data_IF_427102622875
#
_entry.id   IF_427102622875
#
_cell.length_a   1.000
_cell.length_b   1.000
_cell.length_c   1.000
_cell.angle_alpha   90.00
_cell.angle_beta   90.00
_cell.angle_gamma   90.00
#
_symmetry.space_group_name_H-M   'P 1'
#
loop_
_entity.id
_entity.type
_entity.pdbx_description
1 polymer ?
#
# COMPACT_ATOMS: atom_id res chain seq x y z
N UNK A 1 -2.89 -10.90 -1.99
CA UNK A 1 -1.95 -10.76 -1.43
C UNK A 1 -1.51 -9.03 -1.68
N UNK A 2 -2.45 -8.60 -0.32
CA UNK A 2 -2.34 -7.13 -0.28
C UNK A 2 -1.61 -6.91 0.42
N UNK A 3 -0.59 -5.93 -0.14
CA UNK A 3 0.68 -5.89 0.39
C UNK A 3 0.14 -4.66 1.72
N UNK A 4 1.05 -4.99 3.02
CA UNK A 4 0.51 -4.64 4.41
C UNK A 4 1.71 -2.58 3.93
N UNK A 5 0.91 -1.68 3.89
CA UNK A 5 1.49 -0.38 3.96
C UNK A 5 1.99 -0.07 5.37
N UNK A 6 3.41 0.18 5.44
CA UNK A 6 3.50 0.34 6.88
C UNK A 6 3.43 1.93 7.00
N UNK A 7 1.89 2.01 7.88
CA UNK A 7 1.44 3.07 8.68
C UNK A 7 2.39 3.20 9.91
N UNK A 8 3.12 4.47 9.68
CA UNK A 8 4.13 4.51 11.07
C UNK A 8 2.84 5.03 12.08
N UNK A 9 3.23 4.12 13.47
CA UNK A 9 2.08 3.85 14.28
C UNK A 9 2.27 5.90 15.14
N UNK A 10 1.67 6.56 14.83
CA UNK A 10 1.14 8.09 15.82
C UNK A 10 1.18 7.51 17.38
N UNK A 11 1.82 7.21 18.16
CA UNK A 11 1.91 7.34 19.14
C UNK A 11 1.65 8.87 19.98
N UNK A 12 0.64 9.00 20.26
CA UNK A 12 0.44 10.35 21.10
C UNK A 12 0.68 9.93 22.60
N UNK A 13 2.23 10.46 23.09
CA UNK A 13 2.47 10.00 24.89
C UNK A 13 1.76 10.54 25.75
N UNK A 14 1.31 11.53 24.91
CA UNK A 14 0.87 12.67 25.95
C UNK A 14 -1.06 12.46 26.45
N UNK A 15 -1.79 11.50 26.18
CA UNK A 15 -2.71 11.48 26.26
C UNK A 15 -3.48 11.08 27.93
N UNK A 16 -3.25 12.19 28.27
CA UNK A 16 -3.13 12.10 29.95
C UNK A 16 -4.50 11.85 30.66
N UNK A 17 -5.64 11.29 29.66
CA UNK A 17 -6.68 10.02 30.20
C UNK A 17 -6.55 8.65 30.61
N UNK A 18 -5.38 8.57 29.73
CA UNK A 18 -4.46 7.05 29.77
C UNK A 18 -4.15 6.96 31.61
N UNK A 19 -3.00 8.21 31.44
CA UNK A 19 -2.28 7.93 33.16
C UNK A 19 -2.98 7.71 34.28
N UNK A 20 -4.40 8.17 34.29
CA UNK A 20 -4.77 8.11 35.36
C UNK A 20 -5.50 6.44 36.01
N UNK A 21 -5.24 5.24 34.86
CA UNK A 21 -5.69 3.83 34.82
C UNK A 21 -4.86 2.97 35.94
N UNK A 22 -4.11 3.38 36.51
CA UNK A 22 -3.31 2.35 37.41
C UNK A 22 -3.20 0.87 37.46
N UNK A 23 -4.25 0.46 37.29
CA UNK A 23 -4.55 -1.18 37.10
C UNK A 23 -4.96 -1.53 35.48
N UNK A 24 -4.79 -0.96 34.56
CA UNK A 24 -5.61 -1.70 33.09
C UNK A 24 -4.51 -1.62 32.65
N UNK A 25 -3.79 -2.91 32.80
CA UNK A 25 -2.70 -3.85 32.25
C UNK A 25 -3.58 -3.33 30.70
N UNK A 26 -2.99 -2.62 29.85
CA UNK A 26 -3.08 -3.11 28.28
C UNK A 26 -2.44 -3.49 28.02
N UNK A 27 -2.99 -4.95 27.66
CA UNK A 27 -2.35 -5.90 26.98
C UNK A 27 -2.07 -5.47 25.47
N UNK A 28 -0.58 -5.56 25.10
CA UNK A 28 -0.52 -5.05 23.99
C UNK A 28 -0.85 -6.22 22.67
N UNK A 29 -1.58 -6.32 22.49
CA UNK A 29 -2.04 -7.15 21.39
C UNK A 29 -0.72 -7.23 20.36
N UNK A 30 0.32 -7.56 19.85
CA UNK A 30 0.67 -8.20 18.36
C UNK A 30 -0.61 -8.01 17.83
N UNK A 31 -0.51 -6.94 16.55
CA UNK A 31 -1.23 -6.53 15.38
C UNK A 31 -1.14 -8.70 14.57
N UNK A 32 -0.18 -9.32 14.81
CA UNK A 32 0.02 -10.46 14.63
C UNK A 32 -0.40 -11.47 15.26
N UNK A 33 -1.64 -11.75 15.43
CA UNK A 33 -2.44 -12.69 16.02
C UNK A 33 -1.51 -14.46 15.70
N UNK A 34 -0.86 -15.10 16.77
CA UNK A 34 -0.51 -16.58 16.56
C UNK A 34 -1.78 -17.48 16.33
N UNK A 35 -1.87 -17.92 15.24
CA UNK A 35 -2.87 -18.54 14.65
C UNK A 35 -2.66 -20.43 15.31
N UNK A 36 -1.24 -20.48 15.58
CA UNK A 36 -0.86 -21.35 16.27
C UNK A 36 -1.96 -22.24 17.71
N UNK A 37 -1.85 -23.66 17.51
CA UNK A 37 -2.25 -24.27 18.64
C UNK A 37 -1.65 -23.70 20.16
N UNK A 38 -2.20 -23.45 21.07
CA UNK A 38 -1.86 -22.91 22.61
C UNK A 38 -1.29 -24.26 23.11
N UNK A 39 0.06 -24.00 23.96
CA UNK A 39 1.18 -25.04 24.58
C UNK A 39 0.40 -26.01 25.42
N UNK A 40 -0.98 -25.50 25.82
CA UNK A 40 -1.85 -26.72 26.51
C UNK A 40 -2.43 -27.71 24.72
N UNK A 41 -3.05 -27.47 24.13
CA UNK A 41 -3.72 -27.58 22.72
C UNK A 41 -2.45 -28.66 22.40
N UNK A 42 -1.11 -28.58 22.09
CA UNK A 42 -0.40 -29.30 21.82
C UNK A 42 0.08 -30.56 23.21
N UNK A 43 0.06 -30.13 23.76
CA UNK A 43 0.03 -30.95 25.35
C UNK A 43 -1.09 -32.20 25.05
N UNK A 44 -2.69 -31.53 25.36
CA UNK A 44 -3.49 -32.42 25.27
C UNK A 44 -3.67 -33.57 23.55
N UNK A 45 -2.93 -33.08 22.72
CA UNK A 45 -2.79 -33.66 21.27
C UNK A 45 -2.21 -35.08 21.30
N UNK A 46 -0.77 -34.85 22.17
CA UNK A 46 0.17 -35.67 22.51
C UNK A 46 -0.43 -36.55 23.89
N UNK A 47 -1.44 -36.18 24.95
CA UNK A 47 -2.05 -37.21 25.64
C UNK A 47 -3.05 -37.89 25.14
N UNK A 48 -3.71 -37.25 24.17
CA UNK A 48 -4.70 -38.14 23.34
C UNK A 48 -4.10 -39.14 22.34
N UNK A 49 -2.79 -38.90 21.88
CA UNK A 49 -1.95 -40.12 21.04
C UNK A 49 -2.05 -40.77 21.91
N UNK A 50 -1.12 -40.61 23.06
CA UNK A 50 -0.31 -41.35 23.84
C UNK A 50 -1.97 -42.46 24.64
N UNK A 51 -3.08 -42.05 24.76
CA UNK A 51 -4.11 -42.81 25.42
C UNK A 51 -4.76 -43.86 24.39
N UNK A 52 -4.46 -43.36 22.90
CA UNK A 52 -4.36 -44.09 21.83
C UNK A 52 -3.42 -45.11 21.43
N UNK A 53 -2.51 -45.25 22.09
CA UNK A 53 -1.49 -46.02 21.83
C UNK A 53 -1.21 -46.95 22.99
N UNK A 54 -1.78 -46.46 24.31
CA UNK A 54 -1.86 -47.43 25.44
C UNK A 54 -3.62 -48.78 25.39
N UNK A 55 -3.88 -48.28 24.35
CA UNK A 55 -5.27 -48.40 24.48
C UNK A 55 -6.30 -48.46 25.59
N UNK A 56 -6.31 -47.24 26.11
CA UNK A 56 -7.22 -46.65 27.30
C UNK A 56 -8.27 -46.80 26.87
N UNK A 57 -9.20 -47.10 28.22
CA UNK A 57 -11.25 -47.25 28.05
C UNK A 57 -11.20 -46.35 26.58
N UNK A 58 -12.49 -46.45 25.47
CA UNK A 58 -12.98 -45.96 24.96
C UNK A 58 -13.38 -44.64 25.05
N UNK A 59 -14.55 -44.61 26.07
CA UNK A 59 -14.77 -43.53 26.74
C UNK A 59 -13.83 -42.15 26.49
N UNK A 60 -12.33 -42.31 27.33
CA UNK A 60 -11.57 -41.51 27.28
C UNK A 60 -11.20 -41.16 25.99
N UNK A 61 -10.71 -42.07 24.99
CA UNK A 61 -10.05 -41.90 23.94
C UNK A 61 -11.19 -40.55 22.89
N UNK A 62 -12.85 -40.75 23.26
CA UNK A 62 -13.80 -40.35 22.37
C UNK A 62 -14.04 -39.14 23.32
N UNK A 63 -13.86 -38.45 24.79
CA UNK A 63 -13.98 -37.63 24.92
C UNK A 63 -13.17 -36.52 24.81
N UNK A 64 -11.52 -37.52 25.03
CA UNK A 64 -10.52 -36.13 23.89
C UNK A 64 -10.26 -36.06 23.29
N UNK A 65 -11.06 -36.97 22.03
CA UNK A 65 -11.25 -36.51 20.69
C UNK A 65 -12.40 -35.50 20.46
N UNK A 66 -13.20 -35.57 21.33
CA UNK A 66 -14.64 -34.55 21.66
C UNK A 66 -14.13 -33.03 21.98
N UNK A 67 -13.16 -33.04 23.30
CA UNK A 67 -12.28 -32.37 23.48
C UNK A 67 -11.43 -31.18 22.91
N UNK A 68 -10.57 -32.20 21.44
CA UNK A 68 -9.75 -31.31 20.89
C UNK A 68 -10.36 -30.83 19.75
N UNK A 69 -12.01 -31.20 19.32
CA UNK A 69 -12.75 -30.86 18.02
C UNK A 69 -13.25 -29.43 18.76
N UNK A 70 -13.66 -29.50 19.86
CA UNK A 70 -14.35 -28.06 20.77
C UNK A 70 -13.22 -27.14 21.09
N UNK A 71 -11.67 -27.45 20.89
CA UNK A 71 -10.71 -26.28 20.83
C UNK A 71 -10.67 -26.22 19.59
N UNK A 72 -10.82 -26.47 18.23
CA UNK A 72 -10.69 -26.34 17.01
C UNK A 72 -12.19 -25.15 16.49
N UNK A 73 -13.26 -25.85 17.05
CA UNK A 73 -14.34 -25.17 16.82
C UNK A 73 -13.86 -23.68 17.37
N UNK A 74 -13.20 -23.21 18.39
CA UNK A 74 -13.29 -21.94 19.37
C UNK A 74 -12.04 -21.68 18.56
N UNK A 75 -11.84 -22.12 17.91
CA UNK A 75 -10.15 -21.40 17.41
C UNK A 75 -10.90 -21.10 16.28
N UNK A 76 -11.72 -21.45 15.62
CA UNK A 76 -12.48 -21.09 14.19
C UNK A 76 -13.41 -19.67 14.65
N UNK A 77 -14.04 -19.79 15.64
CA UNK A 77 -15.25 -18.71 16.19
C UNK A 77 -14.15 -17.37 16.30
N UNK A 78 -12.75 -17.91 17.45
CA UNK A 78 -12.27 -16.41 17.32
C UNK A 78 -11.80 -16.02 15.98
N UNK A 79 -11.47 -16.68 14.46
CA UNK A 79 -11.25 -15.96 13.81
C UNK A 79 -12.10 -15.59 13.20
N UNK A 80 -13.52 -15.81 12.84
CA UNK A 80 -14.79 -15.06 12.75
C UNK A 80 -15.14 -13.51 13.80
N UNK A 81 -14.87 -14.28 15.02
CA UNK A 81 -15.19 -12.85 15.76
C UNK A 81 -14.37 -11.84 15.92
N UNK A 82 -12.58 -11.99 15.72
CA UNK A 82 -11.90 -10.67 15.35
C UNK A 82 -12.51 -10.20 13.69
N UNK A 83 -12.45 -11.45 13.04
CA UNK A 83 -13.26 -10.76 11.31
C UNK A 83 -13.94 -9.80 11.40
N UNK A 84 -15.24 -9.52 12.33
CA UNK A 84 -15.87 -8.75 12.87
C UNK A 84 -15.67 -7.62 13.25
N UNK A 85 -15.07 -7.57 14.19
CA UNK A 85 -14.28 -6.66 15.21
C UNK A 85 -13.79 -5.51 14.32
N UNK A 86 -12.82 -5.75 13.15
CA UNK A 86 -11.85 -5.52 12.28
C UNK A 86 -13.16 -4.73 11.79
N UNK A 87 -14.09 -5.15 11.05
CA UNK A 87 -15.30 -4.71 10.42
C UNK A 87 -15.97 -3.65 11.02
N UNK A 88 -15.70 -3.99 12.30
CA UNK A 88 -16.75 -3.10 13.09
C UNK A 88 -15.71 -1.72 13.19
N UNK A 89 -14.69 -1.96 13.32
CA UNK A 89 -13.64 -0.99 13.86
C UNK A 89 -13.14 -0.53 12.46
N UNK A 90 -13.23 -0.77 11.25
CA UNK A 90 -13.22 -0.21 10.57
C UNK A 90 -13.98 0.65 9.41
N UNK A 91 -15.78 0.44 10.36
CA UNK A 91 -17.07 0.72 10.27
C UNK A 91 -16.38 1.98 10.80
N UNK A 92 -16.19 2.61 12.26
CA UNK A 92 -15.65 3.55 13.02
C UNK A 92 -14.70 4.70 12.37
N UNK A 93 -13.70 3.70 11.74
CA UNK A 93 -12.96 4.77 11.23
C UNK A 93 -13.06 5.21 9.63
N UNK A 94 -14.05 4.54 9.03
CA UNK A 94 -14.83 4.94 7.80
C UNK A 94 -15.48 6.26 7.51
N UNK A 95 -16.19 6.26 9.11
CA UNK A 95 -17.19 7.74 9.64
C UNK A 95 -16.25 8.59 10.24
N UNK A 96 -15.22 8.10 11.08
CA UNK A 96 -14.56 9.37 11.16
C UNK A 96 -13.97 10.36 10.18
N UNK A 97 -13.34 9.22 8.71
CA UNK A 97 -12.95 9.81 7.67
C UNK A 97 -13.88 10.99 7.20
N UNK A 98 -14.78 9.82 6.97
CA UNK A 98 -16.41 10.60 6.10
C UNK A 98 -16.39 11.99 6.78
N UNK A 99 -16.21 12.18 8.18
CA UNK A 99 -16.43 13.35 8.84
C UNK A 99 -15.15 14.51 8.43
N UNK A 100 -14.04 13.90 8.79
CA UNK A 100 -12.89 14.42 8.32
C UNK A 100 -12.90 15.50 7.15
N UNK A 101 -12.99 14.64 5.91
CA UNK A 101 -13.58 14.71 4.85
C UNK A 101 -14.25 16.16 4.29
N UNK A 102 -15.22 16.44 5.29
CA UNK A 102 -16.12 17.63 5.71
C UNK A 102 -15.78 18.53 5.80
N UNK A 103 -14.68 18.32 6.85
CA UNK A 103 -14.11 19.67 7.97
C UNK A 103 -13.60 20.64 6.53
N UNK A 104 -13.28 21.98 7.11
CA UNK A 104 -12.87 22.86 6.48
C UNK A 104 -11.89 24.09 7.28
N UNK A 105 -11.24 24.50 6.45
CA UNK A 105 -10.00 25.54 6.93
C UNK A 105 -11.10 26.57 7.52
N UNK A 106 -10.33 26.88 8.87
CA UNK A 106 -11.23 27.55 9.63
C UNK A 106 -9.99 28.73 10.79
N UNK A 107 -10.81 29.34 10.74
CA UNK A 107 -9.74 30.45 12.00
C UNK A 107 -10.25 29.69 13.44
N UNK A 108 -9.40 30.21 13.95
CA UNK A 108 -9.32 29.65 15.59
C UNK A 108 -10.66 30.37 16.36
N UNK A 109 -10.74 29.92 17.30
CA UNK A 109 -12.35 30.55 18.66
C UNK A 109 -11.53 31.26 19.21
N UNK A 110 -12.20 32.08 19.76
CA UNK A 110 -11.35 33.01 20.83
C UNK A 110 -10.92 32.18 22.12
N UNK A 111 -11.37 31.07 22.39
CA UNK A 111 -10.58 30.22 23.40
C UNK A 111 -9.66 29.51 22.51
N UNK A 112 -9.64 28.69 21.51
CA UNK A 112 -8.37 28.18 21.05
C UNK A 112 -7.05 28.93 20.36
N UNK A 113 -7.54 30.75 20.40
CA UNK A 113 -6.61 31.76 20.62
C UNK A 113 -6.04 31.33 22.02
N UNK A 114 -6.48 31.53 22.99
CA UNK A 114 -6.11 31.31 24.27
C UNK A 114 -5.03 30.25 24.48
N UNK A 115 -5.38 29.60 23.87
CA UNK A 115 -4.40 28.03 23.58
C UNK A 115 -2.97 28.02 22.98
N UNK A 116 -3.47 28.43 21.48
CA UNK A 116 -1.68 28.89 21.07
C UNK A 116 -0.64 29.72 22.05
N UNK A 117 -1.56 30.68 23.22
CA UNK A 117 -0.69 31.51 23.58
C UNK A 117 -0.15 30.57 24.88
N UNK A 118 -0.94 29.31 25.01
CA UNK A 118 -0.53 28.81 26.08
C UNK A 118 0.38 27.55 26.22
N UNK A 119 0.79 26.82 24.88
CA UNK A 119 1.73 26.05 24.22
C UNK A 119 1.62 24.82 24.14
N UNK A 120 -0.13 24.66 24.75
CA UNK A 120 -0.51 23.27 26.14
C UNK A 120 -1.16 22.60 24.75
N UNK A 121 -1.24 22.51 23.59
CA UNK A 121 -2.23 21.52 22.63
C UNK A 121 -1.62 21.95 21.28
N UNK A 122 -0.89 21.02 20.35
CA UNK A 122 -0.95 20.82 19.03
C UNK A 122 -2.68 20.89 18.32
N UNK A 123 -2.61 21.79 17.88
CA UNK A 123 -4.14 22.41 17.50
C UNK A 123 -3.87 21.53 15.76
N UNK A 124 -5.22 21.55 16.03
CA UNK A 124 -5.89 20.01 14.89
C UNK A 124 -5.17 21.03 13.28
N UNK A 125 -5.04 20.46 12.31
CA UNK A 125 -4.64 20.64 11.71
C UNK A 125 -5.46 21.74 10.72
N UNK A 126 -7.01 21.70 10.63
CA UNK A 126 -7.50 22.47 10.23
C UNK A 126 -8.01 24.11 10.32
N UNK A 127 -7.09 24.26 11.69
CA UNK A 127 -7.07 25.32 12.41
C UNK A 127 -5.85 26.55 11.88
N UNK A 128 -6.22 27.58 11.13
CA UNK A 128 -5.18 28.26 10.39
C UNK A 128 -5.13 29.48 11.01
N UNK A 129 -4.24 30.06 11.67
CA UNK A 129 -3.98 31.60 12.21
C UNK A 129 -4.45 32.34 11.83
N UNK A 130 -4.62 33.89 11.71
CA UNK A 130 -5.00 35.20 10.62
C UNK A 130 -3.79 35.29 10.02
N UNK A 131 -2.21 35.21 10.82
CA UNK A 131 -1.03 35.73 10.27
C UNK A 131 -0.56 34.33 9.25
N UNK A 132 -1.20 33.09 9.52
CA UNK A 132 -0.86 32.47 8.77
C UNK A 132 -0.82 31.91 7.50
N UNK A 133 -2.42 32.30 6.76
CA UNK A 133 -2.56 32.52 6.03
C UNK A 133 -2.27 32.62 4.88
N UNK A 134 -1.24 33.74 4.72
CA UNK A 134 -0.95 34.17 3.33
C UNK A 134 0.35 33.23 3.12
N UNK A 135 0.59 32.48 3.91
CA UNK A 135 1.90 31.34 3.99
C UNK A 135 0.95 30.39 3.63
N UNK A 136 -0.13 29.87 3.89
CA UNK A 136 -0.68 28.46 3.76
C UNK A 136 -1.03 28.67 2.06
N UNK A 137 -2.16 29.77 2.38
CA UNK A 137 -2.35 30.23 0.86
C UNK A 137 -1.51 29.98 -0.70
N UNK A 138 -0.05 30.90 -0.21
CA UNK A 138 1.10 30.20 -1.22
C UNK A 138 1.43 28.95 -1.26
N UNK A 139 1.95 28.07 -0.20
CA UNK A 139 1.46 26.93 -0.33
C UNK A 139 0.89 26.19 -0.97
N UNK A 140 -0.69 26.12 -0.66
CA UNK A 140 -1.67 25.89 -1.51
C UNK A 140 -1.62 26.19 -2.89
N UNK A 141 -1.55 27.40 -3.29
CA UNK A 141 -1.24 28.00 -5.06
C UNK A 141 -0.12 26.69 -5.41
N UNK A 142 1.07 26.59 -4.84
CA UNK A 142 2.47 25.77 -5.61
C UNK A 142 2.24 24.03 -5.44
N UNK A 143 1.30 23.55 -4.76
CA UNK A 143 0.94 22.31 -4.40
C UNK A 143 -0.01 22.29 -5.56
N UNK A 144 -1.07 22.90 -6.24
CA UNK A 144 -1.73 23.14 -6.56
C UNK A 144 -1.44 22.94 -8.31
N UNK A 145 -0.09 23.78 -8.15
CA UNK A 145 0.33 23.77 -9.76
C UNK A 145 1.27 22.48 -10.00
N UNK A 146 2.02 22.20 -9.20
CA UNK A 146 2.82 20.91 -9.05
C UNK A 146 1.61 19.96 -9.25
N UNK A 147 0.82 19.87 -8.91
CA UNK A 147 0.18 18.54 -8.78
C UNK A 147 -0.60 18.64 -10.35
N UNK A 148 -1.46 20.26 -11.30
CA UNK A 148 -1.71 20.32 -12.29
C UNK A 148 -0.29 19.27 -13.06
N UNK A 149 0.80 19.75 -13.06
CA UNK A 149 1.79 19.50 -13.91
C UNK A 149 2.21 18.36 -14.28
N UNK A 150 2.63 17.01 -12.97
CA UNK A 150 2.02 15.76 -12.92
C UNK A 150 1.21 14.91 -13.09
N UNK A 151 -0.44 15.85 -12.92
CA UNK A 151 -1.83 15.18 -13.84
C UNK A 151 -1.15 15.32 -15.49
N UNK A 152 -1.02 16.48 -15.84
CA UNK A 152 -0.86 16.53 -16.98
C UNK A 152 0.44 15.19 -17.69
N UNK A 153 1.67 15.30 -16.88
CA UNK A 153 2.66 14.34 -17.43
C UNK A 153 1.84 12.92 -17.56
N UNK A 154 1.48 12.23 -16.48
CA UNK A 154 0.83 11.15 -16.16
C UNK A 154 -0.32 10.91 -17.18
N UNK A 155 -1.13 12.26 -17.61
CA UNK A 155 -2.27 11.90 -18.20
C UNK A 155 -1.58 11.75 -19.69
N UNK A 156 -0.63 12.23 -19.98
CA UNK A 156 -0.16 12.35 -21.61
C UNK A 156 0.80 11.22 -21.94
N UNK A 157 1.10 10.20 -20.72
CA UNK A 157 2.10 9.06 -20.80
C UNK A 157 0.59 8.29 -20.92
N UNK A 158 -0.34 8.21 -19.78
CA UNK A 158 -1.73 6.79 -19.80
C UNK A 158 -2.40 7.15 -21.32
N UNK A 159 -2.20 8.31 -22.23
CA UNK A 159 -2.84 8.43 -23.76
C UNK A 159 -2.03 7.76 -24.63
N UNK A 160 -0.21 7.93 -24.46
CA UNK A 160 0.57 7.36 -25.29
C UNK A 160 0.28 6.13 -25.41
N UNK A 161 0.19 5.20 -23.87
CA UNK A 161 0.35 4.21 -23.62
C UNK A 161 -0.95 3.43 -24.45
N UNK A 162 -1.96 3.83 -24.01
CA UNK A 162 -3.61 3.43 -24.73
C UNK A 162 -3.73 3.42 -26.09
N UNK A 163 -2.77 4.81 -26.89
CA UNK A 163 -2.41 4.65 -28.07
C UNK A 163 -1.87 3.49 -28.57
N UNK A 164 -0.70 3.14 -28.07
CA UNK A 164 0.19 2.15 -28.18
C UNK A 164 -0.32 0.79 -28.15
N UNK A 165 -1.51 0.52 -27.49
CA UNK A 165 -1.96 -0.89 -26.86
C UNK A 165 -3.49 -0.90 -28.11
N UNK A 166 -3.59 0.06 -28.51
CA UNK A 166 -5.30 0.03 -29.46
C UNK A 166 -4.68 -0.37 -31.32
N UNK A 167 -3.44 0.88 -30.94
CA UNK A 167 -3.14 0.64 -32.23
C UNK A 167 -1.90 -0.30 -33.11
N UNK A 168 -1.52 -0.80 -31.62
CA UNK A 168 -0.30 -1.28 -32.15
C UNK A 168 1.06 -0.94 -32.85
N UNK A 169 1.33 0.02 -33.04
CA UNK A 169 1.73 0.86 -33.89
C UNK A 169 3.11 1.09 -33.43
N UNK A 170 4.30 -0.16 -33.16
CA UNK A 170 5.39 -0.11 -32.70
C UNK A 170 6.25 1.21 -33.74
N UNK A 171 6.06 2.75 -33.14
CA UNK A 171 7.37 4.15 -33.14
C UNK A 171 8.11 3.15 -33.57
N UNK A 172 8.87 2.99 -34.87
CA UNK A 172 10.44 2.52 -35.00
C UNK A 172 11.15 3.55 -34.02
N UNK A 173 11.08 4.10 -32.84
CA UNK A 173 12.52 4.72 -31.92
C UNK A 173 13.25 3.58 -31.41
N UNK A 174 14.50 4.12 -32.10
CA UNK A 174 15.82 3.22 -31.85
C UNK A 174 15.90 3.63 -29.90
N UNK A 175 16.30 2.39 -29.09
CA UNK A 175 16.58 3.00 -28.11
C UNK A 175 18.27 4.13 -28.08
N UNK A 176 18.03 5.20 -26.97
CA UNK A 176 19.03 6.20 -27.35
C UNK A 176 20.48 5.83 -26.37
N UNK A 177 20.53 4.37 -25.82
CA UNK A 177 21.54 4.19 -25.16
C UNK A 177 22.27 2.93 -26.08
N UNK A 178 21.44 2.18 -26.65
CA UNK A 178 22.38 0.79 -27.45
C UNK A 178 21.83 0.95 -28.79
N UNK A 179 21.06 2.13 -29.38
CA UNK A 179 20.74 2.40 -30.98
C UNK A 179 19.78 1.14 -31.16
N UNK A 180 19.26 -0.25 -30.57
CA UNK A 180 18.76 -1.15 -31.06
C UNK A 180 16.98 -0.75 -31.27
N UNK A 181 16.57 -1.13 -32.23
CA UNK A 181 15.21 -0.57 -32.59
C UNK A 181 14.11 -1.45 -31.35
N UNK A 182 13.43 -0.89 -31.14
CA UNK A 182 12.51 -0.98 -29.48
C UNK A 182 11.41 -2.01 -30.44
N UNK A 183 11.57 -3.17 -30.84
CA UNK A 183 10.44 -3.96 -31.19
C UNK A 183 9.82 -4.53 -30.55
N UNK A 184 10.38 -5.37 -28.60
CA UNK A 184 10.01 -7.07 -28.35
C UNK A 184 9.97 -6.09 -26.99
N UNK A 185 10.91 -5.53 -26.65
CA UNK A 185 10.65 -5.06 -24.95
C UNK A 185 10.95 -3.84 -24.54
N UNK A 186 10.13 -2.98 -24.39
CA UNK A 186 10.87 -1.22 -24.25
C UNK A 186 9.98 -0.81 -22.84
N UNK A 187 11.11 -0.37 -21.96
CA UNK A 187 10.55 0.72 -20.90
C UNK A 187 10.16 2.29 -21.43
N UNK A 188 9.57 3.01 -20.71
CA UNK A 188 8.45 4.19 -20.87
C UNK A 188 8.43 4.93 -19.81
N UNK A 189 9.82 5.89 -20.16
CA UNK A 189 9.70 6.85 -18.48
C UNK A 189 8.64 7.51 -18.31
N UNK A 190 8.51 8.74 -17.23
CA UNK A 190 7.46 9.55 -16.89
C UNK A 190 8.01 10.48 -17.81
N UNK A 191 8.76 10.95 -18.49
CA UNK A 191 9.06 11.84 -19.34
C UNK A 191 8.56 11.56 -21.16
N UNK A 192 7.87 10.12 -20.99
CA UNK A 192 7.14 9.23 -22.12
C UNK A 192 8.36 9.34 -23.64
N UNK A 193 9.75 9.19 -22.67
CA UNK A 193 10.72 8.42 -23.82
C UNK A 193 10.89 7.09 -23.54
N UNK A 194 11.46 6.00 -24.66
CA UNK A 194 11.49 4.94 -24.31
C UNK A 194 13.47 4.85 -24.86
N UNK A 195 13.32 3.45 -23.77
CA UNK A 195 14.28 2.22 -23.28
C UNK A 195 14.52 1.28 -23.45
N UNK A 196 15.45 0.38 -23.79
CA UNK A 196 15.27 -0.81 -24.46
C UNK A 196 15.01 -1.09 -22.87
N UNK A 197 14.62 -2.58 -22.88
CA UNK A 197 14.46 -3.62 -21.39
C UNK A 197 16.23 -3.70 -20.81
N UNK A 198 16.72 -3.71 -21.68
CA UNK A 198 18.52 -4.02 -21.30
C UNK A 198 19.10 -3.25 -20.67
N UNK A 199 19.09 -2.38 -21.19
CA UNK A 199 19.61 -0.83 -20.85
C UNK A 199 19.37 0.06 -19.36
N UNK A 200 17.94 -0.27 -19.18
CA UNK A 200 17.58 0.08 -17.60
C UNK A 200 18.37 -0.67 -16.84
N UNK A 201 18.32 -1.56 -16.58
CA UNK A 201 18.90 -1.87 -15.37
C UNK A 201 20.06 -1.33 -15.07
N UNK A 202 21.02 -1.45 -16.35
CA UNK A 202 22.69 -0.32 -16.47
C UNK A 202 22.14 0.61 -15.66
N UNK A 203 21.37 1.81 -16.61
CA UNK A 203 20.81 3.47 -16.22
C UNK A 203 21.07 3.20 -14.57
N UNK A 204 20.24 2.58 -14.34
CA UNK A 204 19.94 2.23 -12.41
C UNK A 204 20.86 1.97 -12.02
N UNK A 205 22.24 1.16 -12.15
CA UNK A 205 23.02 0.87 -11.31
C UNK A 205 24.02 2.01 -11.90
N UNK A 206 24.19 3.06 -12.95
CA UNK A 206 24.88 4.25 -12.65
C UNK A 206 24.34 5.13 -11.97
N UNK A 207 23.19 5.14 -11.32
CA UNK A 207 22.51 5.38 -10.86
C UNK A 207 22.88 5.76 -9.31
N UNK A 208 23.04 6.83 -8.18
CA UNK A 208 23.67 6.50 -7.06
C UNK A 208 22.21 6.34 -6.08
N UNK A 209 20.92 6.75 -6.66
CA UNK A 209 19.51 6.72 -6.46
C UNK A 209 19.07 6.07 -7.27
N UNK A 210 17.69 5.00 -6.31
CA UNK A 210 16.52 4.32 -6.94
C UNK A 210 16.07 4.80 -7.96
N UNK A 211 16.52 5.65 -8.65
CA UNK A 211 15.80 6.32 -10.05
C UNK A 211 16.40 6.33 -11.66
N UNK A 212 16.05 6.17 -12.50
CA UNK A 212 16.70 6.19 -13.73
C UNK A 212 16.59 7.64 -14.52
N UNK A 213 17.95 8.34 -14.68
CA UNK A 213 17.84 9.60 -15.55
C UNK A 213 17.53 9.16 -16.86
N UNK A 214 16.78 10.35 -17.59
CA UNK A 214 16.39 9.85 -19.18
C UNK A 214 17.51 10.29 -19.87
N UNK A 215 18.02 9.18 -20.54
CA UNK A 215 19.34 9.85 -21.41
C UNK A 215 19.01 11.13 -22.67
N UNK A 216 17.30 11.88 -23.01
CA UNK A 216 16.95 12.77 -23.71
C UNK A 216 16.85 13.85 -23.06
N UNK A 217 16.17 13.61 -22.10
CA UNK A 217 15.83 14.96 -21.12
C UNK A 217 16.23 15.04 -19.98
N UNK A 218 16.87 14.85 -19.47
CA UNK A 218 17.39 14.62 -18.03
C UNK A 218 16.54 14.13 -16.54
N UNK A 219 15.78 14.27 -17.10
CA UNK A 219 13.81 13.65 -15.83
C UNK A 219 14.76 12.78 -15.48
N UNK A 220 14.21 12.77 -13.85
CA UNK A 220 14.29 11.52 -13.54
C UNK A 220 13.41 10.61 -13.14
N UNK A 221 13.32 9.67 -12.81
CA UNK A 221 12.16 8.31 -12.73
C UNK A 221 12.31 7.50 -11.43
N UNK A 222 11.59 7.29 -10.89
CA UNK A 222 12.09 6.54 -10.00
C UNK A 222 10.78 4.96 -10.41
N UNK A 223 12.12 3.70 -9.76
CA UNK A 223 11.69 2.66 -10.92
C UNK A 223 10.62 1.95 -10.51
N UNK A 224 9.52 3.09 -9.59
CA UNK A 224 7.60 2.50 -9.31
C UNK A 224 6.95 2.83 -10.59
N UNK A 225 7.74 4.06 -11.45
CA UNK A 225 7.03 4.80 -12.18
C UNK A 225 7.45 3.98 -14.02
N UNK A 226 7.94 3.21 -13.73
CA UNK A 226 8.54 2.69 -15.25
C UNK A 226 7.54 2.08 -15.67
N UNK A 227 6.94 2.40 -16.90
CA UNK A 227 6.18 1.56 -17.68
C UNK A 227 6.80 0.95 -18.56
N UNK A 228 6.30 -0.58 -18.22
CA UNK A 228 7.01 -1.64 -19.50
C UNK A 228 5.97 -2.04 -20.17
N UNK A 229 6.66 -2.48 -21.30
CA UNK A 229 5.60 -2.62 -22.58
C UNK A 229 6.71 -4.05 -23.48
N UNK A 230 5.50 -5.00 -23.59
CA UNK A 230 5.65 -6.05 -24.42
C UNK A 230 4.81 -6.27 -25.84
N UNK A 231 5.35 -6.19 -26.79
CA UNK A 231 5.03 -6.51 -27.98
C UNK A 231 4.78 -7.90 -28.21
N UNK A 232 3.73 -8.92 -28.17
CA UNK A 232 3.43 -10.15 -27.88
C UNK A 232 2.74 -10.52 -29.86
N UNK A 233 3.99 -10.90 -30.41
CA UNK A 233 3.84 -11.50 -31.88
C UNK A 233 3.33 -12.68 -32.38
N UNK A 234 3.01 -13.41 -30.77
CA UNK A 234 2.35 -14.77 -31.13
C UNK A 234 0.90 -14.70 -31.33
N UNK A 235 0.04 -14.08 -30.93
CA UNK A 235 -1.46 -13.61 -31.44
C UNK A 235 -1.76 -12.92 -32.38
N UNK A 236 -0.86 -12.45 -32.86
CA UNK A 236 -1.13 -11.89 -34.29
C UNK A 236 -1.13 -13.09 -35.55
N UNK A 237 -1.10 -14.66 -35.31
CA UNK A 237 -1.46 -15.39 -35.72
C UNK A 237 -2.67 -15.57 -36.17
N UNK A 238 -3.39 -15.17 -35.56
CA UNK A 238 -5.17 -15.64 -35.33
C UNK A 238 -5.76 -14.40 -35.88
N UNK A 239 -5.08 -13.22 -36.02
CA UNK A 239 -6.24 -11.85 -36.52
C UNK A 239 -5.49 -11.50 -37.81
N UNK A 240 -6.05 -11.66 -39.16
CA UNK A 240 -6.20 -11.46 -40.12
C UNK A 240 -6.05 -9.73 -39.73
N UNK A 241 -4.98 -9.06 -40.03
CA UNK A 241 -4.44 -7.25 -40.02
C UNK A 241 -4.00 -7.06 -39.08
N UNK A 242 -2.53 -6.99 -39.53
CA UNK A 242 -1.91 -6.11 -38.93
C UNK A 242 -1.74 -5.45 -37.37
N UNK A 243 -2.13 -6.31 -36.60
CA UNK A 243 -1.85 -5.94 -35.22
C UNK A 243 -1.19 -7.01 -33.86
N UNK A 244 0.00 -6.30 -33.35
CA UNK A 244 0.54 -6.49 -32.59
C UNK A 244 -0.35 -6.26 -31.45
N UNK A 245 -0.46 -7.68 -30.54
CA UNK A 245 -0.68 -7.25 -29.04
C UNK A 245 0.33 -7.10 -28.17
N UNK A 246 -0.27 -5.51 -27.77
CA UNK A 246 0.60 -5.12 -26.71
C UNK A 246 0.10 -5.34 -25.31
N UNK A 247 1.03 -5.62 -24.39
CA UNK A 247 0.93 -6.02 -23.06
C UNK A 247 1.57 -4.77 -22.07
N UNK A 248 0.98 -3.85 -21.95
CA UNK A 248 1.54 -2.92 -20.39
C UNK A 248 1.19 -3.11 -19.53
N UNK A 249 2.44 -3.25 -18.51
CA UNK A 249 2.16 -3.54 -17.16
C UNK A 249 3.30 -2.77 -16.57
N UNK A 250 2.83 -1.62 -15.53
CA UNK A 250 3.96 -1.06 -14.39
C UNK A 250 4.22 -2.26 -14.01
N UNK A 251 5.83 -2.36 -13.31
CA UNK A 251 6.67 -2.49 -12.60
C UNK A 251 6.33 -2.33 -11.35
N UNK A 252 5.83 -3.56 -10.38
CA UNK A 252 6.43 -3.48 -9.15
C UNK A 252 7.30 -4.21 -8.67
N UNK A 253 8.69 -3.43 -8.37
CA UNK A 253 9.89 -4.23 -8.10
C UNK A 253 9.29 -4.37 -6.55
N UNK A 254 9.71 -5.16 -6.12
CA UNK A 254 9.81 -6.30 -4.64
C UNK A 254 11.48 -6.03 -4.31
#
# INVERSE_FOLDING_TARGET
VCADEDDDDYFDADNKVVAGLKEVEVHTTKKESNWKPSQHERILKVLSTYARLKKMPVEWVEESQCHLTLLETVRKEFKWLRAEWMALSHTISIRDELSMAKLRLRLPTALEEMQFQNKKIPLDSFIVRFVEIDAQMSKFEWDATEALIKLRKKAGTLQYLQNLKNNGSVSQEACPVCHEALNEKWSVMECGHCVCFQCIPTLLDMGMSSEVECPLCRMRTGKGDLSYVVANREASSVFRRGKVDIKVKRIVFY
#
